data_IF_672156948134
#
_entry.id   IF_672156948134
#
_cell.length_a   1.000
_cell.length_b   1.000
_cell.length_c   1.000
_cell.angle_alpha   90.00
_cell.angle_beta   90.00
_cell.angle_gamma   90.00
#
_symmetry.space_group_name_H-M   'P 1'
#
loop_
_entity.id
_entity.type
_entity.pdbx_description
1 polymer ?
#
# COMPACT_ATOMS: atom_id res chain seq x y z
N UNK A 1 7.97 7.32 4.07
CA UNK A 1 8.90 6.96 3.19
C UNK A 1 8.97 5.51 3.10
N UNK A 2 8.45 4.92 1.99
CA UNK A 2 8.00 3.85 1.38
C UNK A 2 9.32 3.00 0.93
N UNK A 3 9.24 1.74 1.33
CA UNK A 3 10.86 1.32 0.57
C UNK A 3 10.89 0.81 -0.75
N UNK A 4 10.82 0.42 -1.30
CA UNK A 4 11.38 -0.02 -3.30
C UNK A 4 10.32 -1.44 -3.04
N UNK A 5 10.78 -2.51 -1.98
CA UNK A 5 9.52 -3.46 -2.16
C UNK A 5 8.36 -3.37 -1.92
N UNK A 6 7.78 -2.19 -1.14
CA UNK A 6 6.53 -2.11 -0.38
C UNK A 6 5.81 -1.27 -1.83
N UNK A 7 6.63 -0.31 -2.39
CA UNK A 7 6.38 0.35 -3.68
C UNK A 7 6.24 -0.83 -5.08
N UNK A 8 7.02 -1.62 -5.44
CA UNK A 8 7.12 -2.81 -6.26
C UNK A 8 5.74 -3.57 -5.87
N UNK A 9 5.38 -3.92 -4.94
CA UNK A 9 3.99 -5.16 -4.32
C UNK A 9 2.63 -3.78 -4.89
N UNK A 10 2.77 -2.62 -4.53
CA UNK A 10 1.63 -1.69 -4.80
C UNK A 10 1.57 -2.01 -6.28
N UNK A 11 2.57 -1.26 -6.82
CA UNK A 11 2.48 -1.54 -8.17
C UNK A 11 1.96 -2.57 -9.24
N UNK A 12 2.14 -3.83 -9.01
CA UNK A 12 2.01 -4.91 -9.48
C UNK A 12 0.52 -5.43 -8.26
N UNK A 13 0.17 -5.04 -7.16
CA UNK A 13 -1.30 -6.01 -7.08
C UNK A 13 -1.99 -5.21 -6.00
N UNK A 14 -1.94 -3.67 -6.20
CA UNK A 14 -2.28 -2.78 -5.47
C UNK A 14 -3.35 -1.85 -6.56
N UNK A 15 -2.75 -2.26 -7.95
CA UNK A 15 -2.76 -0.76 -8.90
C UNK A 15 -4.45 -0.92 -9.06
N UNK A 16 -5.09 -1.78 -8.89
CA UNK A 16 -6.33 -1.93 -9.46
C UNK A 16 -7.51 -1.34 -7.96
N UNK A 17 -7.02 -0.94 -6.78
CA UNK A 17 -7.89 -0.62 -6.10
C UNK A 17 -7.05 1.38 -4.99
N UNK A 18 -7.56 1.51 -4.03
CA UNK A 18 -7.49 2.45 -3.88
C UNK A 18 -6.53 1.69 -2.58
N UNK A 19 -5.35 2.74 -2.69
CA UNK A 19 -4.02 2.15 -1.65
C UNK A 19 -3.48 3.19 -0.68
N UNK A 20 -4.29 4.63 -0.73
CA UNK A 20 -4.02 6.04 -0.10
C UNK A 20 -5.40 6.54 0.23
N UNK A 21 -5.42 6.82 1.60
CA UNK A 21 -6.38 7.19 1.84
C UNK A 21 -5.99 8.86 2.82
N UNK A 22 -6.07 9.94 2.16
CA UNK A 22 -5.89 11.82 2.50
C UNK A 22 -7.08 11.95 3.35
N UNK A 23 -6.57 12.35 4.97
CA UNK A 23 -7.59 13.00 5.86
C UNK A 23 -7.89 14.06 5.81
N UNK A 24 -6.62 15.07 5.21
CA UNK A 24 -7.29 16.32 4.86
C UNK A 24 -8.15 16.67 3.75
N UNK A 25 -7.97 15.36 2.39
CA UNK A 25 -8.44 16.11 1.42
C UNK A 25 -9.66 14.69 1.53
N UNK A 26 -9.92 14.14 2.43
CA UNK A 26 -10.87 13.12 3.05
C UNK A 26 -11.38 11.93 1.56
N UNK A 27 -10.15 12.23 0.71
CA UNK A 27 -10.05 11.39 -0.37
C UNK A 27 -9.40 10.20 -0.62
N UNK A 28 -9.70 9.15 -0.98
CA UNK A 28 -9.11 7.89 -1.65
C UNK A 28 -8.36 8.06 -3.02
N UNK A 29 -7.14 7.61 -2.71
CA UNK A 29 -6.50 7.83 -4.08
C UNK A 29 -5.69 6.25 -4.22
N UNK A 30 -6.01 6.37 -5.83
CA UNK A 30 -5.28 4.71 -6.28
C UNK A 30 -3.55 5.42 -7.34
N UNK A 31 -2.77 4.19 -7.11
CA UNK A 31 -1.12 4.47 -7.55
C UNK A 31 -1.62 5.51 -8.69
N UNK A 32 -2.41 4.74 -9.65
CA UNK A 32 -2.17 5.36 -10.98
C UNK A 32 -2.57 7.42 -10.41
N UNK A 33 -2.94 7.47 -9.26
CA UNK A 33 -3.67 8.93 -8.97
C UNK A 33 -2.70 9.99 -8.45
N UNK A 34 -1.46 9.08 -7.94
CA UNK A 34 -0.66 9.72 -7.04
C UNK A 34 0.65 10.28 -7.70
N UNK A 35 0.70 9.96 -9.41
CA UNK A 35 1.78 10.75 -10.00
C UNK A 35 3.16 10.41 -10.14
N UNK A 36 3.75 10.79 -11.20
CA UNK A 36 5.14 10.41 -11.51
C UNK A 36 6.47 10.57 -10.23
N UNK A 37 6.20 11.50 -9.47
CA UNK A 37 6.55 11.59 -8.32
C UNK A 37 6.56 10.24 -7.14
N UNK A 38 5.72 9.93 -7.01
CA UNK A 38 5.05 8.60 -5.90
C UNK A 38 5.98 7.66 -6.94
N UNK A 39 5.76 7.68 -8.17
CA UNK A 39 6.67 6.63 -9.08
C UNK A 39 7.81 6.39 -8.51
N UNK A 40 8.99 7.56 -8.87
CA UNK A 40 9.97 7.92 -8.48
C UNK A 40 11.00 7.73 -7.35
N UNK A 41 10.13 7.36 -6.14
CA UNK A 41 10.51 7.57 -4.72
C UNK A 41 10.80 8.69 -4.06
N UNK A 42 10.03 9.73 -5.13
CA UNK A 42 10.64 10.78 -3.91
C UNK A 42 9.82 11.31 -2.70
N UNK A 43 8.97 11.17 -2.89
CA UNK A 43 7.90 11.51 -1.48
C UNK A 43 6.38 10.56 -2.17
N UNK A 44 6.24 10.28 -0.77
CA UNK A 44 5.08 9.35 -0.66
C UNK A 44 3.67 10.84 -0.33
N UNK A 45 3.45 11.25 -0.88
CA UNK A 45 2.42 13.16 -0.62
C UNK A 45 1.31 12.87 -1.50
N UNK A 46 0.47 13.35 -1.03
CA UNK A 46 -0.65 13.64 -1.74
C UNK A 46 -0.77 14.86 -2.51
N UNK A 47 -1.05 14.58 -4.18
CA UNK A 47 -0.65 14.96 -4.99
C UNK A 47 -1.80 16.57 -4.85
N UNK A 48 -2.36 16.83 -3.69
CA UNK A 48 -3.47 17.76 -3.92
C UNK A 48 -2.83 18.64 -2.31
N UNK A 49 -2.74 18.45 -1.32
CA UNK A 49 -2.36 19.17 -0.26
C UNK A 49 -0.75 18.28 0.44
N UNK A 50 -0.40 18.14 -0.30
CA UNK A 50 1.15 17.60 0.22
C UNK A 50 1.49 16.83 1.67
N UNK A 51 0.09 16.65 2.12
CA UNK A 51 0.28 15.42 3.44
C UNK A 51 0.62 14.60 3.15
N UNK A 52 1.05 13.87 4.46
CA UNK A 52 2.23 12.28 4.33
C UNK A 52 0.74 11.49 3.55
N UNK A 53 0.98 10.25 3.00
CA UNK A 53 -0.03 9.37 2.91
C UNK A 53 0.90 8.07 3.22
N UNK A 54 2.35 7.98 3.83
CA UNK A 54 2.81 6.31 4.34
C UNK A 54 2.24 6.02 5.03
N UNK A 55 1.58 6.63 6.22
CA UNK A 55 1.29 5.50 7.24
C UNK A 55 -0.34 5.11 6.50
N UNK A 56 -1.12 5.64 5.98
CA UNK A 56 -2.19 5.26 5.27
C UNK A 56 -1.96 3.87 4.18
N UNK A 57 -0.90 4.17 3.61
CA UNK A 57 0.18 3.11 2.07
C UNK A 57 0.13 2.09 2.72
N UNK A 58 0.98 1.97 4.09
CA UNK A 58 1.19 1.29 4.81
C UNK A 58 0.55 -0.15 5.82
N UNK A 59 -0.58 1.19 6.39
CA UNK A 59 -1.97 0.60 6.92
C UNK A 59 -2.53 -0.52 6.00
N UNK A 60 -2.44 0.10 4.85
CA UNK A 60 -2.83 -0.66 3.69
C UNK A 60 -2.49 -1.94 2.97
N UNK A 61 -0.95 -2.07 3.50
CA UNK A 61 -0.30 -3.00 3.05
C UNK A 61 -0.21 -4.46 3.81
N UNK A 62 -0.31 -3.90 5.37
CA UNK A 62 -0.70 -4.28 6.67
C UNK A 62 -2.22 -5.19 6.36
N UNK A 63 -3.06 -4.50 6.02
CA UNK A 63 -4.93 -5.18 5.75
C UNK A 63 -5.16 -5.64 4.30
N UNK A 64 -4.01 -5.49 3.20
CA UNK A 64 -4.58 -6.15 1.57
C UNK A 64 -4.13 -7.54 1.63
N UNK A 65 -5.08 -8.57 1.44
CA UNK A 65 -5.47 -9.90 1.27
C UNK A 65 -3.74 -10.45 -0.06
N UNK A 66 -4.19 -9.30 -0.70
CA UNK A 66 -3.12 -9.81 -1.97
C UNK A 66 -1.44 -9.54 -1.35
N UNK A 67 -1.11 -8.73 -0.58
CA UNK A 67 -0.04 -8.38 -0.19
C UNK A 67 0.48 -10.09 0.92
N UNK A 68 -0.70 -9.86 1.91
CA UNK A 68 -0.50 -11.15 2.94
C UNK A 68 -0.08 -12.61 2.18
N UNK A 69 -0.70 -12.60 0.72
CA UNK A 69 -1.01 -13.88 -0.23
C UNK A 69 0.85 -14.24 -0.70
N UNK A 70 1.29 -12.82 -0.67
CA UNK A 70 2.54 -12.47 -1.11
C UNK A 70 4.30 -13.03 -0.46
N UNK A 71 3.31 -12.20 1.16
CA UNK A 71 3.81 -12.39 2.34
C UNK A 71 4.36 -13.98 2.95
N UNK A 72 3.26 -14.72 2.76
CA UNK A 72 2.94 -16.02 3.30
C UNK A 72 3.72 -16.93 2.51
N UNK A 73 4.22 -16.66 1.36
CA UNK A 73 5.49 -17.58 0.76
C UNK A 73 6.84 -18.22 1.59
N UNK A 74 6.98 -16.92 2.58
CA UNK A 74 7.78 -16.98 3.76
C UNK A 74 7.46 -17.75 4.99
N UNK A 75 6.37 -18.83 5.31
CA UNK A 75 6.31 -19.43 6.11
C UNK A 75 5.35 -19.01 7.55
N UNK A 76 4.19 -19.08 7.87
CA UNK A 76 3.69 -20.31 9.02
C UNK A 76 2.67 -20.53 9.31
N UNK A 77 2.15 -21.76 9.27
CA UNK A 77 0.91 -21.71 10.37
C UNK A 77 -0.39 -22.29 10.08
N UNK A 78 -0.19 -23.61 9.42
CA UNK A 78 -1.27 -24.84 9.60
C UNK A 78 -2.26 -24.29 10.69
N UNK A 79 -3.87 -24.36 10.75
CA UNK A 79 -4.40 -23.92 11.58
C UNK A 79 -4.80 -25.59 12.31
N UNK A 80 -4.03 -26.55 13.33
CA UNK A 80 -4.31 -27.45 13.69
C UNK A 80 -6.20 -27.10 14.65
N UNK A 81 -6.70 -28.10 13.99
CA UNK A 81 -8.32 -28.64 13.77
C UNK A 81 -7.78 -29.60 15.25
N UNK A 82 -8.13 -29.10 16.34
CA UNK A 82 -8.29 -30.14 17.60
C UNK A 82 -9.64 -30.37 17.56
N UNK A 83 -10.24 -32.06 17.46
CA UNK A 83 -11.09 -32.68 17.53
C UNK A 83 -10.52 -33.84 18.59
#
# INVERSE_FOLDING_TARGET
MLSSNERAIMIRCCHAHNVAFCRACAQSYRIQRLGVDWFQGKADLCPRCRADLTESIRDHLRSCELVATLGSSAGDGLPRRAD
#
